data_IF_681431471835
#
_entry.id   IF_681431471835
#
_cell.length_a   1.000
_cell.length_b   1.000
_cell.length_c   1.000
_cell.angle_alpha   90.00
_cell.angle_beta   90.00
_cell.angle_gamma   90.00
#
_symmetry.space_group_name_H-M   'P 1'
#
loop_
_entity.id
_entity.type
_entity.pdbx_description
1 polymer ?
#
# COMPACT_ATOMS: atom_id res chain seq x y z
N UNK A 1 -10.49 28.84 37.08
CA UNK A 1 -11.92 29.06 37.62
C UNK A 1 -11.88 30.39 37.85
N UNK A 2 -12.34 30.95 37.83
CA UNK A 2 -13.05 32.74 37.96
C UNK A 2 -14.80 32.66 38.79
N UNK A 3 -14.36 33.23 39.85
CA UNK A 3 -16.19 33.85 40.49
C UNK A 3 -15.60 35.24 40.88
N UNK A 4 -16.62 35.94 40.61
CA UNK A 4 -16.39 37.61 40.62
C UNK A 4 -15.13 38.61 39.99
N UNK A 5 -15.26 37.77 39.26
CA UNK A 5 -13.66 38.61 38.63
C UNK A 5 -11.87 38.13 39.37
N UNK A 6 -12.32 37.40 40.49
CA UNK A 6 -11.20 36.82 40.89
C UNK A 6 -10.85 35.19 40.75
N UNK A 7 -9.73 35.12 40.45
CA UNK A 7 -9.05 33.61 40.06
C UNK A 7 -9.11 32.95 41.63
N UNK A 8 -9.89 32.00 41.35
CA UNK A 8 -10.00 30.96 42.80
C UNK A 8 -9.04 29.86 42.76
N UNK A 9 -9.03 29.13 41.27
CA UNK A 9 -8.24 28.38 41.02
C UNK A 9 -7.46 27.88 40.17
N UNK A 10 -6.32 27.49 39.86
CA UNK A 10 -6.02 27.40 37.93
C UNK A 10 -5.56 25.91 37.79
N UNK A 11 -5.87 25.26 37.21
CA UNK A 11 -5.60 23.80 37.13
C UNK A 11 -4.66 24.14 35.93
N UNK A 12 -3.47 23.59 36.09
CA UNK A 12 -2.64 23.28 35.11
C UNK A 12 -2.40 21.72 34.72
N UNK A 13 -2.81 21.51 33.46
CA UNK A 13 -2.63 20.44 32.67
C UNK A 13 -1.29 19.67 32.22
N UNK A 14 -0.73 19.00 32.98
CA UNK A 14 0.83 18.18 32.50
C UNK A 14 0.71 17.45 30.99
N UNK A 15 1.13 18.38 30.39
CA UNK A 15 1.08 17.18 29.16
C UNK A 15 1.74 15.77 29.10
N UNK A 16 0.91 14.49 28.63
CA UNK A 16 1.57 13.61 28.17
C UNK A 16 2.91 13.48 27.81
N UNK A 17 3.58 12.18 28.78
CA UNK A 17 5.28 12.10 28.17
C UNK A 17 4.86 12.11 26.62
N UNK A 18 5.95 12.20 25.49
CA UNK A 18 6.10 11.91 24.22
C UNK A 18 5.93 10.11 24.10
N UNK A 19 4.79 9.94 23.31
CA UNK A 19 4.61 8.78 22.66
C UNK A 19 5.88 7.50 22.86
N UNK A 20 6.51 6.92 23.05
CA UNK A 20 7.69 5.81 22.93
C UNK A 20 7.50 5.61 21.88
N UNK A 21 8.34 5.82 21.46
CA UNK A 21 8.81 5.43 19.50
C UNK A 21 8.31 6.28 18.70
N UNK A 22 8.27 7.73 19.16
CA UNK A 22 7.97 9.30 18.23
C UNK A 22 8.86 9.72 18.36
N UNK A 23 10.39 10.04 19.04
CA UNK A 23 12.11 10.23 18.69
C UNK A 23 11.96 9.11 17.39
N UNK A 24 11.86 8.02 17.29
CA UNK A 24 12.61 6.89 16.21
C UNK A 24 11.98 6.96 15.23
N UNK A 25 10.77 7.15 15.56
CA UNK A 25 9.86 7.97 13.93
C UNK A 25 10.87 8.84 13.50
N UNK A 26 10.29 10.21 14.07
CA UNK A 26 11.28 11.27 13.21
C UNK A 26 12.56 11.40 12.81
N UNK A 27 13.23 10.33 13.63
CA UNK A 27 14.73 10.47 12.71
C UNK A 27 14.87 9.53 11.86
N UNK A 28 13.61 8.74 11.64
CA UNK A 28 13.94 7.37 10.92
C UNK A 28 13.71 8.09 9.57
N UNK A 29 12.36 9.10 9.38
CA UNK A 29 12.36 9.75 8.30
C UNK A 29 13.24 10.78 8.10
N UNK A 30 14.31 11.33 8.93
CA UNK A 30 15.06 12.08 8.35
C UNK A 30 16.04 11.37 7.55
N UNK A 31 16.51 10.36 8.84
CA UNK A 31 17.39 9.60 8.28
C UNK A 31 17.70 9.20 6.62
N UNK A 32 16.43 9.12 6.34
CA UNK A 32 15.85 8.74 4.76
C UNK A 32 15.64 10.26 3.94
N UNK A 33 16.52 11.18 4.49
CA UNK A 33 16.25 12.46 3.59
C UNK A 33 14.53 13.19 2.98
N UNK A 34 13.56 12.67 4.10
CA UNK A 34 12.29 13.50 4.41
C UNK A 34 12.30 14.67 5.43
N UNK A 35 11.60 15.52 5.37
CA UNK A 35 11.75 16.81 5.98
C UNK A 35 10.52 16.43 6.53
N UNK A 36 10.83 16.36 8.26
CA UNK A 36 9.33 16.23 9.41
C UNK A 36 8.89 18.07 9.57
N UNK A 37 8.07 18.11 9.55
CA UNK A 37 6.97 19.24 10.17
C UNK A 37 6.02 19.20 11.42
N UNK A 38 6.21 19.96 12.07
CA UNK A 38 4.68 19.47 13.34
C UNK A 38 4.15 20.90 13.40
N UNK A 39 2.46 20.62 12.55
CA UNK A 39 1.62 21.50 12.78
C UNK A 39 0.47 21.62 13.99
N UNK A 40 0.11 22.23 14.56
CA UNK A 40 -0.47 22.26 15.59
C UNK A 40 -1.34 23.10 16.09
N UNK A 41 -2.65 22.92 17.21
CA UNK A 41 -3.15 24.23 17.24
C UNK A 41 -3.07 24.79 18.65
N UNK A 42 -2.22 24.06 19.19
CA UNK A 42 -1.31 24.26 20.37
C UNK A 42 -0.62 25.69 20.44
N UNK A 43 -0.17 26.37 21.34
CA UNK A 43 0.44 27.43 21.57
C UNK A 43 1.89 27.33 21.05
N UNK A 44 2.54 28.07 20.30
CA UNK A 44 3.74 28.04 19.92
C UNK A 44 4.83 27.25 20.57
N UNK A 45 4.78 27.83 21.61
CA UNK A 45 5.77 27.73 22.40
C UNK A 45 5.64 26.23 23.15
N UNK A 46 4.90 25.76 23.05
CA UNK A 46 4.43 23.94 23.48
C UNK A 46 4.89 23.06 22.40
N UNK A 47 4.39 23.40 21.14
CA UNK A 47 4.84 22.68 19.73
C UNK A 47 6.59 23.03 19.75
N UNK A 48 6.94 24.04 20.47
CA UNK A 48 8.83 24.44 19.68
C UNK A 48 9.03 23.48 20.75
N UNK A 49 8.65 23.34 22.32
CA UNK A 49 9.39 22.53 23.19
C UNK A 49 9.13 20.99 22.76
N UNK A 50 8.38 20.39 22.17
CA UNK A 50 7.83 19.50 21.79
C UNK A 50 8.97 18.96 20.73
N UNK A 51 9.10 19.84 20.09
CA UNK A 51 9.79 19.49 18.39
C UNK A 51 11.07 19.29 18.96
N UNK A 52 11.56 20.41 19.89
CA UNK A 52 13.20 20.14 20.34
C UNK A 52 13.56 18.98 20.93
N UNK A 53 12.17 18.42 21.91
CA UNK A 53 12.54 17.18 22.60
C UNK A 53 12.65 15.59 21.81
N UNK A 54 11.71 15.76 20.65
CA UNK A 54 11.87 15.22 19.45
C UNK A 54 13.27 15.11 18.68
N UNK A 55 13.91 16.39 19.00
CA UNK A 55 15.13 16.45 17.79
C UNK A 55 14.86 17.29 16.38
N UNK A 56 13.73 17.74 16.44
CA UNK A 56 13.01 18.85 15.56
C UNK A 56 14.10 20.06 15.26
N UNK A 57 14.58 20.85 14.57
CA UNK A 57 14.72 22.76 14.97
C UNK A 57 13.23 23.04 14.97
N UNK A 58 13.33 24.48 15.30
CA UNK A 58 12.10 24.95 15.97
C UNK A 58 11.66 25.59 14.77
N UNK A 59 11.88 25.56 13.39
CA UNK A 59 11.90 26.02 11.95
C UNK A 59 10.58 25.12 11.66
N UNK A 60 10.83 23.87 12.20
CA UNK A 60 9.54 22.74 11.74
C UNK A 60 8.54 22.66 12.20
N UNK A 61 8.17 23.54 13.60
CA UNK A 61 7.41 23.73 14.47
C UNK A 61 6.48 24.77 14.31
N UNK A 62 5.17 24.53 13.80
CA UNK A 62 4.10 25.51 13.82
C UNK A 62 3.49 25.35 14.62
N UNK A 63 2.96 26.09 15.91
CA UNK A 63 1.95 26.41 16.22
C UNK A 63 0.49 27.51 16.08
N UNK A 64 -0.18 27.09 17.36
CA UNK A 64 -1.63 28.31 17.11
C UNK A 64 -2.33 28.12 15.95
N UNK A 65 -2.35 27.30 14.96
CA UNK A 65 -2.96 27.32 13.55
C UNK A 65 -4.72 26.30 14.04
N UNK A 66 -5.53 27.34 12.94
CA UNK A 66 -6.67 27.01 12.87
C UNK A 66 -6.40 25.76 12.15
N UNK A 67 -7.74 24.86 11.91
CA UNK A 67 -8.14 23.68 11.02
C UNK A 67 -8.08 24.22 9.92
N UNK A 68 -7.85 25.46 9.20
CA UNK A 68 -8.24 25.62 8.05
C UNK A 68 -6.62 26.01 7.68
N UNK A 69 -6.00 26.79 8.59
CA UNK A 69 -4.61 27.04 8.63
C UNK A 69 -3.90 25.72 8.08
N UNK A 70 -3.91 24.72 9.17
CA UNK A 70 -3.50 23.35 8.65
C UNK A 70 -4.13 22.98 7.51
N UNK A 71 -5.00 23.21 6.66
CA UNK A 71 -5.41 23.07 5.62
C UNK A 71 -4.54 23.40 4.51
N UNK A 72 -4.54 24.71 4.87
CA UNK A 72 -3.68 25.76 3.79
C UNK A 72 -2.50 25.64 3.86
N UNK A 73 -1.70 24.73 5.51
CA UNK A 73 -0.46 24.26 5.26
C UNK A 73 -0.28 23.42 4.53
N UNK A 74 -0.68 22.63 4.45
CA UNK A 74 -0.54 21.11 3.48
C UNK A 74 -0.80 21.54 2.12
N UNK A 75 -1.74 22.52 1.49
CA UNK A 75 -2.22 22.40 0.11
C UNK A 75 -0.95 23.28 -0.35
N UNK A 76 -0.42 24.18 0.25
CA UNK A 76 0.64 25.01 0.06
C UNK A 76 2.43 23.70 -0.55
N UNK A 77 2.60 23.44 0.50
CA UNK A 77 3.77 22.00 0.73
C UNK A 77 3.36 21.02 -0.86
N UNK A 78 2.16 20.64 -0.33
CA UNK A 78 1.54 19.69 -1.80
C UNK A 78 1.87 20.34 -3.73
N UNK A 79 1.66 22.00 -3.45
CA UNK A 79 2.30 22.18 -4.81
C UNK A 79 3.55 21.97 -5.18
N UNK A 80 4.68 21.57 -4.33
CA UNK A 80 5.91 21.31 -4.59
C UNK A 80 6.74 20.39 -4.13
N UNK A 81 6.16 19.51 -3.43
CA UNK A 81 6.47 18.12 -2.49
C UNK A 81 5.68 17.36 -2.38
N UNK A 82 5.74 16.00 -2.82
CA UNK A 82 4.93 15.32 -2.31
C UNK A 82 4.44 15.37 -0.80
N UNK A 83 2.93 15.13 -0.36
CA UNK A 83 2.92 15.59 1.25
C UNK A 83 2.47 14.25 2.06
N UNK A 84 3.28 13.98 3.22
CA UNK A 84 2.39 13.03 3.79
C UNK A 84 1.91 13.83 5.40
N UNK A 85 0.29 13.64 5.40
CA UNK A 85 -0.03 14.11 6.64
C UNK A 85 -0.33 13.08 7.46
N UNK A 86 0.07 13.12 8.88
CA UNK A 86 -0.26 12.26 9.54
C UNK A 86 -1.59 12.60 10.92
N UNK A 87 -2.13 12.22 11.27
CA UNK A 87 -3.24 13.02 12.34
C UNK A 87 -3.86 11.96 12.98
N UNK A 88 -4.52 12.84 14.35
CA UNK A 88 -5.89 11.43 15.15
C UNK A 88 -7.23 11.38 13.75
N UNK A 89 -7.58 12.27 12.74
CA UNK A 89 -8.46 12.22 11.42
C UNK A 89 -9.68 12.73 12.11
N UNK A 90 -9.72 13.18 14.00
CA UNK A 90 -11.05 13.94 14.51
C UNK A 90 -10.61 15.45 13.92
N UNK A 91 -9.71 16.50 14.24
CA UNK A 91 -9.89 17.73 14.12
C UNK A 91 -8.66 17.77 12.81
N UNK A 92 -8.23 17.00 11.85
CA UNK A 92 -6.84 17.05 11.35
C UNK A 92 -8.44 16.06 9.71
N UNK A 93 -9.16 16.23 10.12
CA UNK A 93 -9.81 15.41 8.63
C UNK A 93 -9.35 16.07 7.40
N UNK A 94 -9.59 17.35 7.40
CA UNK A 94 -9.95 18.05 6.11
C UNK A 94 -8.38 18.34 5.60
N UNK A 95 -7.02 18.39 6.37
CA UNK A 95 -5.65 18.43 6.51
C UNK A 95 -5.07 16.99 5.57
N UNK A 96 -5.61 15.98 6.21
CA UNK A 96 -5.55 14.57 5.79
C UNK A 96 -6.66 14.27 4.33
N UNK A 97 -7.43 14.43 4.22
CA UNK A 97 -8.01 14.87 2.60
C UNK A 97 -7.52 15.63 1.98
N UNK A 98 -6.25 16.62 2.16
CA UNK A 98 -5.93 17.52 0.66
C UNK A 98 -4.31 17.25 0.54
N UNK A 99 -3.65 16.05 1.58
CA UNK A 99 -2.49 15.53 1.53
C UNK A 99 -2.49 14.79 0.36
N UNK A 100 -1.44 14.89 -0.28
CA UNK A 100 -1.44 13.37 -1.38
C UNK A 100 -1.32 11.81 -0.50
N UNK A 101 -1.10 11.96 0.38
CA UNK A 101 -1.11 10.71 1.70
C UNK A 101 -1.59 10.79 2.76
N UNK A 102 -3.43 10.91 3.29
CA UNK A 102 -3.40 10.96 4.76
C UNK A 102 -3.32 10.04 5.43
N UNK A 103 -3.11 9.63 6.64
CA UNK A 103 -2.50 8.80 7.56
C UNK A 103 -3.55 9.15 8.84
N UNK A 104 -4.31 8.61 8.93
CA UNK A 104 -5.09 8.38 10.41
C UNK A 104 -4.65 7.82 11.17
N UNK A 105 -4.23 8.29 12.90
CA UNK A 105 -3.56 7.38 13.59
C UNK A 105 -4.69 7.10 14.90
N UNK A 106 -5.05 6.39 15.47
CA UNK A 106 -5.82 5.95 16.40
C UNK A 106 -6.84 4.51 16.70
N UNK A 107 -7.60 4.24 17.78
CA UNK A 107 -7.97 3.22 17.78
C UNK A 107 -9.79 3.35 17.68
N UNK A 108 -10.32 2.44 16.67
CA UNK A 108 -11.44 2.12 15.79
C UNK A 108 -12.10 3.26 15.91
N UNK A 109 -12.89 3.88 17.43
CA UNK A 109 -14.61 4.62 16.69
C UNK A 109 -14.06 6.05 16.93
N UNK A 110 -12.63 6.39 16.73
CA UNK A 110 -12.64 8.14 17.01
C UNK A 110 -12.12 8.44 15.39
N UNK A 111 -11.88 7.74 14.53
CA UNK A 111 -11.15 8.23 13.56
C UNK A 111 -12.20 8.16 12.27
N UNK A 112 -12.12 9.51 11.66
CA UNK A 112 -13.31 9.70 10.15
C UNK A 112 -12.30 8.94 9.21
N UNK A 113 -12.78 7.65 9.14
CA UNK A 113 -12.42 6.53 7.94
C UNK A 113 -12.39 6.92 6.35
N UNK A 114 -12.97 8.48 5.74
CA UNK A 114 -13.73 8.65 5.05
C UNK A 114 -12.63 9.83 4.58
N UNK A 115 -11.78 9.82 5.74
CA UNK A 115 -10.94 11.51 5.29
C UNK A 115 -9.49 10.90 5.14
N UNK A 116 -8.99 9.36 5.29
CA UNK A 116 -7.78 9.00 5.27
C UNK A 116 -7.38 7.62 4.40
N UNK A 117 -6.24 7.84 3.50
CA UNK A 117 -5.71 6.73 2.43
C UNK A 117 -5.47 5.50 3.76
N UNK A 118 -4.90 5.68 4.95
CA UNK A 118 -4.76 4.44 5.28
C UNK A 118 -4.53 5.12 7.05
N UNK A 119 -5.40 4.09 7.32
CA UNK A 119 -5.27 4.09 9.29
C UNK A 119 -4.44 2.95 9.75
N UNK A 120 -3.89 3.90 10.62
CA UNK A 120 -3.13 3.53 11.45
C UNK A 120 -3.11 3.07 13.03
N UNK A 121 -2.87 1.87 13.42
CA UNK A 121 -2.83 1.56 15.07
C UNK A 121 -1.88 2.95 15.49
N UNK A 122 -2.05 3.43 16.73
CA UNK A 122 -1.61 4.38 17.30
C UNK A 122 -0.49 3.50 18.75
N UNK A 123 -0.36 2.86 18.73
CA UNK A 123 0.14 2.21 19.76
C UNK A 123 1.98 1.60 19.28
N UNK A 124 2.56 2.21 17.82
CA UNK A 124 3.64 1.57 17.28
C UNK A 124 4.50 2.77 16.38
N UNK A 125 4.50 3.80 16.66
CA UNK A 125 4.67 5.00 15.57
C UNK A 125 5.48 4.28 14.20
N UNK A 126 6.64 3.66 14.82
CA UNK A 126 7.55 2.80 14.25
C UNK A 126 7.54 1.98 13.25
N UNK A 127 6.06 1.33 12.84
CA UNK A 127 6.07 0.69 11.76
C UNK A 127 5.39 1.89 10.66
N UNK A 128 5.39 2.96 11.13
CA UNK A 128 5.06 4.14 9.78
C UNK A 128 6.39 4.28 9.21
N UNK A 129 7.44 4.27 9.81
CA UNK A 129 8.78 3.81 8.72
C UNK A 129 8.90 2.70 8.07
N UNK A 130 8.65 1.41 8.59
CA UNK A 130 8.76 0.66 8.19
C UNK A 130 7.69 0.36 6.86
N UNK A 131 6.11 0.78 6.95
CA UNK A 131 5.40 1.06 5.98
C UNK A 131 6.25 1.56 4.73
N UNK A 132 6.74 2.82 5.19
CA UNK A 132 7.27 3.56 4.02
C UNK A 132 8.24 3.01 3.16
N UNK A 133 9.28 2.09 3.98
CA UNK A 133 10.24 1.52 3.31
C UNK A 133 9.99 -0.01 2.79
N UNK A 134 8.62 -0.37 2.85
CA UNK A 134 7.89 -1.12 1.84
C UNK A 134 7.50 -0.64 0.60
N UNK A 135 6.73 0.01 1.05
CA UNK A 135 6.48 0.91 -0.03
C UNK A 135 7.31 1.29 -1.47
N UNK A 136 8.47 2.11 -0.50
CA UNK A 136 9.76 2.16 -1.91
C UNK A 136 10.08 0.82 -2.55
N UNK A 137 10.38 -0.39 -1.33
CA UNK A 137 10.95 -1.25 -1.95
C UNK A 137 9.83 -2.38 -3.12
N UNK A 138 8.24 -2.08 -2.71
CA UNK A 138 7.72 -2.24 -3.47
C UNK A 138 7.46 -1.88 -4.74
N UNK A 139 7.58 -0.12 -4.97
CA UNK A 139 7.48 0.69 -6.45
C UNK A 139 8.86 0.22 -7.14
N UNK A 140 10.15 -0.20 -6.22
CA UNK A 140 11.70 -0.34 -6.92
C UNK A 140 11.05 -1.89 -7.86
N UNK A 141 10.34 -2.73 -7.27
CA UNK A 141 10.51 -4.03 -7.55
C UNK A 141 9.44 -3.68 -8.79
N UNK A 142 8.05 -3.30 -8.99
CA UNK A 142 7.41 -2.83 -9.93
C UNK A 142 7.92 -2.62 -10.94
N UNK A 143 8.66 -0.97 -10.99
CA UNK A 143 9.34 -0.82 -12.19
C UNK A 143 10.29 -1.95 -12.74
N UNK A 144 11.03 -2.26 -11.69
CA UNK A 144 12.11 -3.68 -12.37
C UNK A 144 11.45 -4.99 -12.87
N UNK A 145 10.20 -5.16 -12.72
CA UNK A 145 9.30 -5.67 -13.26
C UNK A 145 8.39 -5.73 -14.94
N UNK A 146 8.29 -4.42 -14.62
CA UNK A 146 7.82 -3.75 -15.36
C UNK A 146 8.92 -3.77 -17.14
N UNK A 147 10.11 -2.96 -16.44
CA UNK A 147 11.77 -2.99 -17.34
C UNK A 147 11.90 -4.46 -17.78
N UNK A 148 11.58 -5.33 -16.85
CA UNK A 148 12.49 -6.91 -17.46
C UNK A 148 11.31 -7.16 -18.19
N UNK A 149 9.89 -7.19 -17.96
CA UNK A 149 9.00 -7.80 -18.71
C UNK A 149 8.81 -6.92 -20.59
N UNK A 150 9.22 -5.67 -20.66
CA UNK A 150 9.39 -5.06 -21.69
C UNK A 150 10.61 -5.40 -22.51
N UNK A 151 11.46 -5.90 -21.96
CA UNK A 151 13.36 -5.66 -22.32
C UNK A 151 12.89 -7.03 -23.01
N UNK A 152 12.75 -8.19 -22.29
CA UNK A 152 12.10 -9.56 -22.93
C UNK A 152 11.50 -9.66 -24.18
N UNK A 153 10.14 -8.90 -23.88
CA UNK A 153 9.65 -9.03 -25.49
C UNK A 153 9.87 -8.40 -26.30
N UNK A 154 10.72 -6.78 -25.90
CA UNK A 154 11.76 -6.87 -27.27
C UNK A 154 12.41 -7.33 -27.90
N UNK A 155 13.56 -8.34 -27.11
CA UNK A 155 14.51 -9.56 -27.20
C UNK A 155 13.68 -10.35 -28.32
N UNK A 156 12.60 -10.51 -28.28
CA UNK A 156 11.71 -12.01 -28.42
C UNK A 156 11.27 -11.39 -30.10
N UNK A 157 10.65 -10.30 -30.31
CA UNK A 157 10.26 -9.03 -31.38
C UNK A 157 11.59 -9.34 -32.16
N UNK A 158 12.84 -8.56 -31.60
CA UNK A 158 13.99 -8.18 -32.39
C UNK A 158 14.33 -10.23 -33.16
N UNK A 159 14.19 -10.92 -32.18
CA UNK A 159 14.59 -12.38 -32.87
C UNK A 159 14.17 -12.94 -33.51
N UNK A 160 12.63 -12.58 -33.31
CA UNK A 160 11.30 -12.94 -34.46
C UNK A 160 11.80 -13.06 -35.93
N UNK A 161 12.22 -11.03 -36.22
CA UNK A 161 12.23 -10.36 -36.86
C UNK A 161 13.68 -10.63 -38.10
N UNK A 162 14.88 -11.13 -36.67
CA UNK A 162 15.90 -11.54 -37.25
C UNK A 162 15.88 -13.32 -38.14
N UNK A 163 14.97 -13.90 -37.55
CA UNK A 163 14.74 -15.29 -38.08
C UNK A 163 15.62 -15.97 -37.03
N UNK A 164 16.37 -15.62 -35.68
CA UNK A 164 16.99 -16.45 -34.85
C UNK A 164 16.29 -17.51 -34.28
N UNK A 165 15.11 -17.76 -34.54
CA UNK A 165 14.35 -19.01 -34.33
C UNK A 165 14.13 -19.26 -34.75
N UNK A 166 13.18 -20.43 -35.97
CA UNK A 166 12.70 -21.11 -36.42
C UNK A 166 10.89 -21.96 -36.07
N UNK A 167 11.18 -21.86 -34.67
CA UNK A 167 10.17 -22.70 -33.79
C UNK A 167 9.65 -21.46 -32.59
N UNK A 168 8.06 -21.13 -33.07
CA UNK A 168 7.34 -20.27 -32.54
C UNK A 168 7.24 -20.82 -30.70
N UNK A 169 7.33 -22.10 -30.17
CA UNK A 169 7.17 -22.42 -29.04
C UNK A 169 8.61 -22.13 -28.58
N UNK A 170 9.60 -21.80 -28.95
CA UNK A 170 10.84 -21.46 -28.47
C UNK A 170 10.42 -20.06 -27.38
N UNK A 171 9.85 -19.07 -28.28
CA UNK A 171 9.42 -17.62 -27.78
C UNK A 171 8.39 -17.85 -26.69
N UNK A 172 7.41 -19.06 -27.05
CA UNK A 172 6.78 -18.74 -25.75
C UNK A 172 7.01 -19.48 -24.49
N UNK A 173 7.80 -20.19 -24.35
CA UNK A 173 8.75 -20.91 -23.12
C UNK A 173 9.34 -19.82 -22.81
N UNK A 174 9.99 -18.72 -23.05
CA UNK A 174 11.00 -17.40 -22.75
C UNK A 174 9.91 -16.47 -21.83
N UNK A 175 8.67 -16.43 -22.95
CA UNK A 175 7.54 -15.28 -22.73
C UNK A 175 7.17 -15.96 -21.22
N UNK A 176 6.59 -17.25 -21.42
CA UNK A 176 5.77 -18.04 -20.20
C UNK A 176 6.98 -18.19 -18.89
N UNK A 177 8.06 -18.38 -19.41
CA UNK A 177 8.93 -18.34 -17.93
C UNK A 177 9.63 -17.14 -17.78
N UNK A 178 9.09 -16.01 -17.96
CA UNK A 178 9.31 -14.38 -17.71
C UNK A 178 8.13 -13.72 -16.52
N UNK A 179 7.09 -14.89 -16.76
CA UNK A 179 5.88 -14.44 -16.01
C UNK A 179 6.45 -15.25 -14.71
N UNK A 180 7.23 -15.96 -14.63
CA UNK A 180 7.77 -16.77 -13.32
C UNK A 180 8.86 -15.93 -12.73
N UNK A 181 9.62 -14.95 -13.25
CA UNK A 181 10.65 -14.20 -13.11
C UNK A 181 10.04 -13.22 -11.68
N UNK A 182 8.99 -12.44 -12.72
CA UNK A 182 8.16 -11.39 -12.36
C UNK A 182 7.54 -11.82 -11.04
N UNK A 183 6.97 -12.92 -10.94
CA UNK A 183 6.45 -13.66 -10.08
C UNK A 183 7.19 -14.10 -8.61
N UNK A 184 8.64 -14.63 -9.07
CA UNK A 184 9.51 -14.25 -8.66
C UNK A 184 10.11 -13.12 -7.46
N UNK A 185 10.38 -11.71 -7.97
CA UNK A 185 10.80 -10.61 -7.36
C UNK A 185 9.77 -9.83 -6.74
N UNK A 186 8.43 -10.36 -7.01
CA UNK A 186 7.12 -9.85 -6.33
C UNK A 186 7.33 -10.91 -4.94
N UNK A 187 7.74 -12.34 -4.91
CA UNK A 187 7.67 -12.47 -3.56
C UNK A 187 8.63 -12.72 -2.73
N UNK A 188 9.84 -12.16 -2.74
CA UNK A 188 10.92 -11.36 -2.55
C UNK A 188 10.61 -10.36 -2.02
N UNK A 189 9.67 -9.64 -2.05
CA UNK A 189 9.12 -8.28 -0.92
C UNK A 189 8.00 -9.05 0.17
N UNK A 190 7.60 -9.97 -0.07
CA UNK A 190 6.58 -10.40 0.85
C UNK A 190 7.17 -10.76 2.48
N UNK A 191 8.50 -10.99 2.31
CA UNK A 191 9.52 -11.55 3.94
C UNK A 191 9.04 -12.93 4.45
N UNK A 192 8.29 -13.31 3.61
CA UNK A 192 7.58 -14.29 4.77
C UNK A 192 7.83 -16.04 3.84
N UNK A 193 8.98 -16.65 4.27
CA UNK A 193 9.13 -17.78 3.77
C UNK A 193 10.12 -18.09 2.68
N UNK A 194 10.77 -19.30 2.94
CA UNK A 194 11.75 -19.67 1.70
C UNK A 194 10.88 -19.62 0.55
N UNK A 195 11.89 -19.02 -0.21
CA UNK A 195 11.75 -18.37 -1.70
C UNK A 195 11.02 -20.14 -2.49
N UNK A 196 11.56 -21.39 -1.91
CA UNK A 196 10.98 -21.97 -2.65
C UNK A 196 9.99 -22.64 -1.78
N UNK A 197 9.70 -22.24 -0.81
CA UNK A 197 8.56 -22.69 -0.38
C UNK A 197 7.10 -22.29 -1.56
N UNK A 198 7.17 -20.99 -1.17
CA UNK A 198 5.94 -20.18 -2.50
C UNK A 198 6.23 -20.46 -3.75
N UNK A 199 7.31 -20.87 -4.22
CA UNK A 199 7.26 -21.92 -6.01
C UNK A 199 6.56 -22.74 -5.42
N UNK A 200 7.12 -23.69 -4.80
CA UNK A 200 5.90 -24.97 -4.57
C UNK A 200 4.85 -24.75 -4.43
N UNK A 201 3.99 -23.89 -3.68
CA UNK A 201 3.06 -23.77 -3.23
C UNK A 201 2.02 -23.37 -4.34
N UNK A 202 2.55 -22.18 -5.49
CA UNK A 202 2.44 -22.07 -6.72
C UNK A 202 2.02 -22.90 -7.90
N UNK A 203 3.11 -23.50 -7.59
CA UNK A 203 3.68 -24.83 -9.02
C UNK A 203 2.28 -25.99 -8.43
N UNK A 204 1.94 -26.11 -6.96
CA UNK A 204 0.89 -27.45 -6.53
C UNK A 204 -0.68 -26.56 -7.07
N UNK A 205 -0.72 -25.14 -6.85
CA UNK A 205 -2.13 -24.97 -7.28
C UNK A 205 -2.18 -24.30 -8.80
N UNK A 206 -1.30 -24.51 -9.70
CA UNK A 206 -1.47 -24.67 -11.17
C UNK A 206 -1.40 -25.64 -11.32
N UNK A 207 -0.60 -26.86 -10.87
CA UNK A 207 -0.83 -28.36 -11.22
C UNK A 207 -2.58 -28.53 -10.92
N UNK A 208 -2.80 -28.02 -9.66
CA UNK A 208 -4.59 -28.52 -9.29
C UNK A 208 -5.51 -28.35 -10.15
N UNK A 209 -5.12 -26.73 -10.84
CA UNK A 209 -5.76 -25.69 -11.37
C UNK A 209 -6.15 -26.39 -13.17
N UNK A 210 -4.88 -27.07 -13.64
CA UNK A 210 -4.72 -27.49 -14.90
C UNK A 210 -5.53 -29.12 -14.46
N UNK A 211 -5.66 -29.98 -13.47
CA UNK A 211 -5.91 -31.09 -13.15
C UNK A 211 -7.78 -30.56 -13.21
N UNK A 212 -8.23 -29.85 -12.37
CA UNK A 212 -9.63 -29.45 -12.67
C UNK A 212 -10.28 -28.94 -14.18
N UNK A 213 -9.21 -27.77 -14.65
CA UNK A 213 -9.81 -27.61 -16.18
C UNK A 213 -9.62 -29.03 -16.94
N UNK A 214 -8.86 -30.21 -16.77
CA UNK A 214 -8.96 -31.12 -17.87
C UNK A 214 -10.35 -31.80 -17.45
N UNK A 215 -10.46 -32.12 -15.33
CA UNK A 215 -11.61 -32.65 -15.43
C UNK A 215 -13.19 -32.30 -15.84
N UNK A 216 -12.91 -30.71 -15.76
CA UNK A 216 -14.21 -30.11 -16.53
C UNK A 216 -14.42 -30.91 -18.26
N UNK A 217 -13.36 -30.48 -18.84
CA UNK A 217 -13.28 -30.69 -20.27
C UNK A 217 -13.83 -32.49 -20.11
N UNK A 218 -13.23 -33.15 -19.60
CA UNK A 218 -13.72 -34.26 -19.90
C UNK A 218 -15.14 -34.60 -19.34
N UNK A 219 -15.56 -34.20 -18.35
CA UNK A 219 -17.17 -34.46 -17.70
C UNK A 219 -17.97 -33.62 -19.37
N UNK A 220 -17.57 -32.27 -19.66
CA UNK A 220 -18.16 -31.72 -20.85
C UNK A 220 -18.03 -32.15 -22.17
N UNK A 221 -16.98 -32.99 -22.40
CA UNK A 221 -16.84 -34.40 -23.26
C UNK A 221 -18.38 -35.34 -23.31
N UNK A 222 -18.02 -36.04 -22.13
CA UNK A 222 -19.04 -37.28 -21.79
C UNK A 222 -20.18 -36.61 -21.77
N UNK A 223 -20.84 -35.80 -20.97
CA UNK A 223 -21.76 -34.95 -21.31
C UNK A 223 -22.65 -34.79 -22.58
N UNK A 224 -21.73 -34.46 -23.75
CA UNK A 224 -21.91 -34.62 -25.14
C UNK A 224 -22.31 -35.58 -25.73
N UNK A 225 -21.33 -36.29 -25.38
CA UNK A 225 -21.44 -37.48 -26.01
C UNK A 225 -22.47 -38.72 -25.51
N UNK A 226 -23.32 -38.60 -24.76
CA UNK A 226 -24.51 -39.13 -24.02
C UNK A 226 -25.64 -38.25 -24.39
N UNK A 227 -25.87 -37.06 -24.92
CA UNK A 227 -27.13 -36.42 -25.68
C UNK A 227 -27.17 -36.84 -27.05
N UNK A 228 -26.04 -37.48 -27.88
CA UNK A 228 -26.62 -37.39 -29.07
C UNK A 228 -26.68 -39.08 -29.21
N UNK A 229 -26.66 -39.60 -28.14
CA UNK A 229 -26.96 -40.95 -28.74
C UNK A 229 -28.76 -41.04 -28.12
N UNK A 230 -29.97 -40.18 -28.04
CA UNK A 230 -31.09 -39.88 -27.60
C UNK A 230 -31.80 -39.56 -28.78
N UNK A 231 -31.61 -40.06 -30.37
CA UNK A 231 -32.73 -39.76 -31.34
C UNK A 231 -33.90 -40.81 -31.02
N UNK A 232 -34.80 -40.45 -30.75
CA UNK A 232 -36.01 -41.12 -30.96
C UNK A 232 -36.39 -41.84 -32.08
N UNK A 233 -36.26 -42.99 -32.46
CA UNK A 233 -36.87 -43.42 -33.58
C UNK A 233 -38.11 -43.28 -33.91
N UNK A 234 -38.32 -42.34 -34.99
CA UNK A 234 -39.78 -42.35 -35.16
C UNK A 234 -39.82 -42.64 -36.24
N UNK A 235 -40.58 -44.03 -36.30
CA UNK A 235 -40.67 -45.41 -37.47
C UNK A 235 -42.24 -45.58 -37.51
N UNK A 236 -43.11 -45.04 -38.28
CA UNK A 236 -44.11 -45.16 -39.09
C UNK A 236 -45.11 -45.83 -38.36
N UNK A 237 -46.31 -45.11 -37.88
CA UNK A 237 -47.23 -45.94 -38.29
C UNK A 237 -48.76 -45.29 -39.70
N UNK A 238 -48.54 -46.07 -40.77
CA UNK A 238 -49.99 -45.74 -41.54
C UNK A 238 -51.00 -46.70 -40.99
N UNK A 239 -52.05 -45.69 -41.10
CA UNK A 239 -53.49 -46.13 -41.78
C UNK A 239 -54.19 -45.16 -41.50
#
# INVERSE_FOLDING_TARGET
LTKDSQAIALFTFIHDDTREGSKELIQGFIDRGISVEIISGDSQSSVTAFANSVGLPETSALGGLSPEDKVRWVEDRSKSHVTMMVGDGFNDSAALAVADVGIAVGTGESVNMDAADIMFPGDAPKMLVDLYDLSVNMNKALIGNIVMSVSITLILVISVINQFYDQLWVGVLIHEGSVLLVIFNGARLSGRGNMLSMLFITLKNLWLDIVQLVRQLREHYSSSKSTNLVLPNQNHATS
#
